data_IF_676462805311
#
_entry.id   IF_676462805311
#
_cell.length_a   1.000
_cell.length_b   1.000
_cell.length_c   1.000
_cell.angle_alpha   90.00
_cell.angle_beta   90.00
_cell.angle_gamma   90.00
#
_symmetry.space_group_name_H-M   'P 1'
#
loop_
_entity.id
_entity.type
_entity.pdbx_description
1 polymer ?
#
# COMPACT_ATOMS: atom_id res chain seq x y z
N UNK A 1 18.82 14.73 11.64
CA UNK A 1 17.47 14.95 11.44
C UNK A 1 17.04 13.56 10.82
N UNK A 2 16.75 12.63 11.43
CA UNK A 2 15.99 11.53 11.07
C UNK A 2 14.70 11.69 9.98
N UNK A 3 15.29 11.47 8.40
CA UNK A 3 14.34 11.68 7.43
C UNK A 3 13.28 10.59 8.02
N UNK A 4 12.22 10.89 8.34
CA UNK A 4 10.98 9.98 8.78
C UNK A 4 10.64 9.53 7.12
N UNK A 5 11.00 8.26 7.63
CA UNK A 5 10.56 7.35 6.07
C UNK A 5 9.71 7.33 6.00
N UNK A 6 9.06 8.27 4.68
CA UNK A 6 7.52 8.40 5.16
C UNK A 6 6.87 7.69 4.00
N UNK A 7 6.08 6.55 4.57
CA UNK A 7 5.60 5.68 3.73
C UNK A 7 4.39 6.27 2.61
N UNK A 8 4.56 6.53 1.37
CA UNK A 8 3.32 6.61 0.91
C UNK A 8 2.42 5.65 0.35
N UNK A 9 1.07 6.03 0.76
CA UNK A 9 -0.06 5.14 0.60
C UNK A 9 -0.46 4.90 -1.10
N UNK A 10 -0.60 3.71 -1.90
CA UNK A 10 -0.94 4.81 -3.15
C UNK A 10 -2.49 2.99 -3.26
N UNK A 11 -3.10 3.06 -4.34
CA UNK A 11 -3.84 2.01 -4.21
C UNK A 11 -4.51 2.00 -6.41
N UNK A 12 -4.05 0.95 -6.61
CA UNK A 12 -4.36 0.84 -7.74
C UNK A 12 -5.99 1.22 -8.34
N UNK A 13 -5.95 1.12 -9.84
CA UNK A 13 -6.93 0.62 -10.02
C UNK A 13 -7.84 -0.57 -9.82
N UNK A 14 -9.12 -0.37 -9.43
CA UNK A 14 -9.94 -1.37 -9.22
C UNK A 14 -10.37 -2.34 -10.76
N UNK A 15 -10.27 -3.59 -11.18
CA UNK A 15 -9.96 -4.87 -12.15
C UNK A 15 -11.24 -5.63 -11.38
N UNK A 16 -11.54 -6.51 -12.97
CA UNK A 16 -11.99 -8.00 -12.41
C UNK A 16 -11.59 -8.66 -11.24
N UNK A 17 -10.13 -8.93 -11.25
CA UNK A 17 -9.69 -9.80 -10.21
C UNK A 17 -9.25 -8.93 -8.89
N UNK A 18 -9.42 -7.59 -8.68
CA UNK A 18 -9.46 -6.87 -7.65
C UNK A 18 -10.16 -5.76 -7.69
N UNK A 19 -11.74 -6.30 -7.43
CA UNK A 19 -12.85 -5.05 -7.50
C UNK A 19 -12.94 -3.81 -6.89
N UNK A 20 -11.61 -4.03 -5.20
CA UNK A 20 -11.37 -2.67 -4.65
C UNK A 20 -9.66 -1.95 -5.35
N UNK A 21 -9.29 -2.68 -6.20
CA UNK A 21 -7.69 -2.41 -6.27
C UNK A 21 -6.99 -2.93 -5.22
N UNK A 22 -5.37 -3.03 -5.34
CA UNK A 22 -4.54 -3.51 -4.45
C UNK A 22 -3.51 -2.29 -3.52
N UNK A 23 -4.08 -2.38 -2.27
CA UNK A 23 -3.05 -1.27 -1.42
C UNK A 23 -1.51 -1.54 -2.00
N UNK A 24 -1.36 -0.26 -2.01
CA UNK A 24 0.70 -0.23 -2.47
C UNK A 24 1.47 0.90 -1.14
N UNK A 25 2.05 0.79 -1.07
CA UNK A 25 3.23 1.16 -0.20
C UNK A 25 4.26 1.81 -0.70
N UNK A 26 4.85 3.09 -1.21
CA UNK A 26 5.53 3.58 -1.21
C UNK A 26 6.61 3.83 -0.01
N UNK A 27 7.82 3.14 0.13
CA UNK A 27 8.98 3.60 0.81
C UNK A 27 10.13 3.81 0.98
N UNK A 28 10.65 5.20 0.70
CA UNK A 28 11.93 5.81 0.02
C UNK A 28 11.46 5.39 -1.92
N UNK A 29 12.26 4.69 -2.46
CA UNK A 29 12.41 4.08 -3.62
C UNK A 29 11.49 3.01 -3.86
N UNK A 30 10.97 2.44 -3.37
CA UNK A 30 10.82 0.60 -3.12
C UNK A 30 9.58 0.83 -3.11
N UNK A 31 8.29 0.24 -4.50
CA UNK A 31 6.98 0.06 -4.11
C UNK A 31 6.71 -1.24 -3.53
N UNK A 32 6.13 -1.49 -2.53
CA UNK A 32 5.24 -2.81 -1.92
C UNK A 32 4.20 -2.85 -2.43
N UNK A 33 3.61 -4.00 -2.78
CA UNK A 33 1.97 -4.43 -2.38
C UNK A 33 1.73 -5.48 -1.31
N UNK A 34 0.38 -5.12 -0.83
CA UNK A 34 -0.32 -5.65 0.24
C UNK A 34 -0.40 -7.09 -0.69
N UNK A 35 0.12 -8.08 -0.39
CA UNK A 35 -0.19 -9.46 -0.36
C UNK A 35 -0.58 -10.16 0.36
N UNK A 36 -1.13 -11.37 0.55
CA UNK A 36 -1.83 -12.72 1.82
C UNK A 36 -1.01 -12.31 2.75
N UNK A 37 0.70 -12.91 2.60
CA UNK A 37 1.87 -13.12 3.50
C UNK A 37 2.34 -11.60 3.72
N UNK A 38 1.82 -10.83 3.80
CA UNK A 38 2.31 -9.42 4.12
C UNK A 38 2.70 -8.38 2.85
N UNK A 39 3.42 -7.59 2.85
CA UNK A 39 4.27 -6.43 1.96
C UNK A 39 5.07 -6.92 1.47
N UNK A 40 4.61 -7.38 -0.51
CA UNK A 40 5.81 -8.38 -1.62
C UNK A 40 6.76 -7.04 -1.99
N UNK A 41 7.65 -6.59 -2.55
CA UNK A 41 8.45 -5.63 -3.48
C UNK A 41 7.98 -5.96 -4.40
N UNK A 42 7.59 -5.07 -5.58
CA UNK A 42 6.96 -5.04 -6.91
C UNK A 42 7.77 -4.07 -7.49
N UNK A 43 8.89 -3.41 -6.97
CA UNK A 43 9.14 -2.70 -7.92
C UNK A 43 9.34 -1.26 -7.65
N UNK A 44 9.73 -0.34 -9.26
CA UNK A 44 9.85 1.67 -8.82
C UNK A 44 8.64 1.92 -8.64
N UNK A 45 7.15 1.46 -9.24
CA UNK A 45 6.29 2.18 -9.80
C UNK A 45 5.25 1.60 -10.38
N UNK A 46 3.66 1.41 -10.08
CA UNK A 46 2.74 1.19 -10.41
C UNK A 46 1.97 2.16 -11.35
N UNK A 47 1.73 1.88 -12.63
CA UNK A 47 1.26 2.88 -13.23
C UNK A 47 -0.09 2.72 -12.75
N UNK A 48 -1.11 3.69 -13.31
CA UNK A 48 -2.52 3.65 -12.63
C UNK A 48 -2.28 3.81 -11.04
N UNK A 49 -1.52 3.60 -10.42
CA UNK A 49 -2.17 3.60 -9.02
C UNK A 49 -2.30 5.38 -8.14
N UNK A 50 -2.87 5.48 -7.96
CA UNK A 50 -3.42 6.92 -7.09
C UNK A 50 -3.23 6.95 -5.40
N UNK A 51 -2.60 8.20 -5.60
CA UNK A 51 -1.81 8.29 -3.57
C UNK A 51 -3.16 8.48 -3.35
N UNK A 52 -3.13 7.96 -1.81
CA UNK A 52 -4.20 7.57 -1.17
C UNK A 52 -3.64 8.33 0.11
N UNK A 53 -4.47 8.97 1.22
CA UNK A 53 -4.11 8.83 2.29
C UNK A 53 -3.93 7.84 3.64
N UNK A 54 -3.36 8.13 4.77
CA UNK A 54 -3.05 6.46 5.92
C UNK A 54 -4.63 6.27 5.99
N UNK A 55 -5.58 6.95 6.36
CA UNK A 55 -6.70 6.76 7.15
C UNK A 55 -7.77 6.40 5.84
N UNK A 56 -7.57 6.36 4.48
CA UNK A 56 -8.05 5.62 3.28
C UNK A 56 -7.56 4.69 3.06
N UNK A 57 -6.03 4.08 3.43
CA UNK A 57 -5.29 2.76 3.54
C UNK A 57 -5.77 2.05 4.66
N UNK A 58 -6.20 2.97 5.82
CA UNK A 58 -6.33 1.87 6.98
C UNK A 58 -8.50 1.45 6.55
N UNK A 59 -9.21 2.20 5.79
CA UNK A 59 -10.33 2.29 5.78
C UNK A 59 -10.46 1.15 4.53
N UNK A 60 -9.51 0.90 3.24
CA UNK A 60 -9.21 -0.18 2.64
C UNK A 60 -8.96 -1.68 3.30
N UNK A 61 -7.98 -1.23 4.38
CA UNK A 61 -7.67 -2.85 5.08
C UNK A 61 -9.00 -2.83 5.80
N UNK A 62 -9.48 -2.24 6.13
CA UNK A 62 -11.06 -2.16 7.51
C UNK A 62 -11.76 -3.42 6.39
N UNK A 63 -12.03 -3.04 5.25
CA UNK A 63 -13.28 -3.49 3.92
C UNK A 63 -12.89 -5.06 3.81
N UNK A 64 -11.50 -5.11 3.21
CA UNK A 64 -10.98 -6.49 2.64
C UNK A 64 -10.20 -7.32 3.46
N UNK A 65 -10.48 -6.77 4.88
CA UNK A 65 -10.40 -7.70 6.22
C UNK A 65 -8.80 -7.43 6.70
N UNK A 66 -8.15 -6.71 6.21
CA UNK A 66 -6.57 -6.88 6.58
C UNK A 66 -6.65 -6.24 7.70
N UNK A 67 -5.57 -6.32 8.32
CA UNK A 67 -5.01 -6.01 9.96
C UNK A 67 -4.31 -4.68 9.31
N UNK A 68 -4.87 -3.49 10.32
CA UNK A 68 -4.68 -1.95 10.14
C UNK A 68 -3.15 -1.82 9.99
N UNK A 69 -2.53 -2.52 11.35
CA UNK A 69 -1.30 -2.77 11.67
C UNK A 69 -0.41 -2.73 10.57
N UNK A 70 -0.70 -3.59 9.40
CA UNK A 70 0.11 -4.04 8.60
C UNK A 70 0.69 -2.67 7.99
N UNK A 71 -0.20 -1.39 8.01
CA UNK A 71 0.51 -0.25 7.52
C UNK A 71 1.97 0.17 8.33
N UNK A 72 1.76 -0.12 9.37
CA UNK A 72 2.86 0.28 10.33
C UNK A 72 4.28 -0.61 10.05
N UNK A 73 4.15 -1.86 9.51
CA UNK A 73 5.61 -2.70 9.35
C UNK A 73 5.57 -3.02 7.63
N UNK A 74 5.46 -1.67 7.45
CA UNK A 74 6.06 -1.42 5.28
C UNK A 74 7.59 -1.67 5.63
N UNK A 75 8.10 -2.78 4.82
CA UNK A 75 9.41 -3.13 5.11
C UNK A 75 10.13 -1.79 4.00
N UNK A 76 11.78 -1.45 5.09
CA UNK A 76 12.33 -0.71 4.16
C UNK A 76 13.58 -0.81 3.78
#
# INVERSE_FOLDING_TARGET
>A
MTRVDEVRYLRTEASMAFPKGRLLALRGETLHVLAPDGWDRVGRTAAGARSISRGEAEEWCAVEGWDVGLLDVVPG
#
